data_IF_402968608564
#
_entry.id   IF_402968608564
#
_cell.length_a   1.000
_cell.length_b   1.000
_cell.length_c   1.000
_cell.angle_alpha   90.00
_cell.angle_beta   90.00
_cell.angle_gamma   90.00
#
_symmetry.space_group_name_H-M   'P 1'
#
loop_
_entity.id
_entity.type
_entity.pdbx_description
1 polymer ?
#
# COMPACT_ATOMS: atom_id res chain seq x y z
N UNK A 1 4.56 14.33 14.59
CA UNK A 1 3.31 13.64 13.75
C UNK A 1 3.44 14.69 12.43
N UNK A 2 4.01 14.64 11.27
CA UNK A 2 3.72 15.90 10.06
C UNK A 2 2.33 15.98 9.62
N UNK A 3 2.13 16.98 9.09
CA UNK A 3 0.41 17.28 8.26
C UNK A 3 0.82 18.24 7.36
N UNK A 4 0.30 17.46 5.91
CA UNK A 4 0.19 18.22 5.21
C UNK A 4 -1.18 17.73 4.15
N UNK A 5 -1.44 18.60 3.21
CA UNK A 5 -2.49 18.40 2.07
C UNK A 5 -1.99 17.60 1.24
N UNK A 6 -3.07 16.46 0.65
CA UNK A 6 -2.40 15.61 -0.55
C UNK A 6 -2.60 16.26 -1.93
N UNK A 7 -1.53 16.33 -2.68
CA UNK A 7 -1.43 16.66 -3.70
C UNK A 7 -2.02 15.85 -4.67
N UNK A 8 -3.03 15.75 -5.25
CA UNK A 8 -3.79 14.80 -6.48
C UNK A 8 -3.35 15.51 -7.87
N UNK A 9 -2.29 14.67 -8.30
CA UNK A 9 -1.91 14.85 -9.78
C UNK A 9 -2.47 14.61 -10.95
N UNK A 10 -3.26 13.52 -10.79
CA UNK A 10 -4.13 13.26 -11.85
C UNK A 10 -4.92 12.39 -11.51
N UNK A 11 -6.32 11.82 -11.93
CA UNK A 11 -7.39 11.75 -11.97
C UNK A 11 -7.82 10.58 -12.91
N UNK A 12 -7.93 9.48 -13.21
CA UNK A 12 -8.29 8.38 -13.90
C UNK A 12 -9.98 7.83 -13.88
N UNK A 13 -10.59 7.69 -15.22
CA UNK A 13 -12.24 7.44 -14.66
C UNK A 13 -12.78 8.63 -14.53
N UNK A 14 -14.43 8.30 -14.03
CA UNK A 14 -14.77 7.38 -13.69
C UNK A 14 -14.93 6.11 -15.30
N UNK A 15 -14.77 4.75 -14.65
CA UNK A 15 -14.43 4.60 -16.19
C UNK A 15 -15.88 2.95 -16.34
N UNK A 16 -16.16 3.18 -17.37
CA UNK A 16 -17.45 2.68 -18.19
C UNK A 16 -17.76 1.10 -17.62
N UNK A 17 -18.68 1.06 -16.64
CA UNK A 17 -18.93 -0.08 -16.47
C UNK A 17 -18.46 -0.77 -15.08
N UNK A 18 -17.55 0.16 -14.32
CA UNK A 18 -16.50 -0.26 -13.25
C UNK A 18 -17.80 0.94 -11.75
N UNK A 19 -18.78 0.15 -11.21
CA UNK A 19 -19.18 0.49 -10.42
C UNK A 19 -18.25 0.70 -8.79
N UNK A 20 -17.26 0.30 -9.11
CA UNK A 20 -16.15 0.88 -7.91
C UNK A 20 -14.71 0.36 -8.16
N UNK A 21 -13.82 1.34 -7.10
CA UNK A 21 -12.55 0.78 -7.20
C UNK A 21 -12.08 0.57 -5.67
N UNK A 22 -11.84 -0.66 -5.59
CA UNK A 22 -11.21 -1.25 -4.09
C UNK A 22 -9.72 -1.56 -4.33
N UNK A 23 -9.19 -2.30 -4.19
CA UNK A 23 -7.86 -2.70 -4.68
C UNK A 23 -6.97 -1.82 -5.78
N UNK A 24 -5.89 -1.07 -5.32
CA UNK A 24 -4.60 -0.64 -6.21
C UNK A 24 -3.67 -1.42 -5.91
N UNK A 25 -2.76 -1.95 -7.07
CA UNK A 25 -1.46 -2.02 -7.12
C UNK A 25 -1.07 -1.69 -8.29
N UNK A 26 0.60 -2.00 -8.22
CA UNK A 26 1.16 -1.35 -10.15
C UNK A 26 2.55 -2.52 -9.94
N UNK A 27 2.21 -2.60 -11.60
CA UNK A 27 3.80 -3.99 -11.85
C UNK A 27 4.70 -3.27 -12.59
N UNK A 28 4.76 -2.01 -12.49
CA UNK A 28 5.66 -0.56 -12.80
C UNK A 28 5.81 -0.40 -14.55
N UNK A 29 4.34 -1.06 -14.89
CA UNK A 29 3.91 -0.59 -16.22
C UNK A 29 2.36 -0.10 -16.23
N UNK A 30 1.63 -1.36 -15.27
CA UNK A 30 0.13 -0.69 -15.53
C UNK A 30 0.19 -0.37 -13.92
N UNK A 31 -1.28 0.04 -13.49
CA UNK A 31 -2.37 0.02 -12.50
C UNK A 31 -2.94 -1.14 -12.67
N UNK A 32 -3.01 -1.87 -11.52
CA UNK A 32 -3.88 -3.00 -11.40
C UNK A 32 -5.24 -2.60 -10.77
N UNK A 33 -5.91 -2.24 -10.96
CA UNK A 33 -7.39 -2.71 -10.08
C UNK A 33 -8.36 -3.10 -9.91
N UNK A 34 -8.86 -3.55 -8.71
CA UNK A 34 -10.17 -4.48 -8.26
C UNK A 34 -11.49 -3.67 -8.32
N UNK A 35 -12.78 -4.25 -8.92
CA UNK A 35 -13.48 -3.56 -9.13
C UNK A 35 -14.90 -4.80 -8.99
N UNK A 36 -14.63 -5.75 -8.10
CA UNK A 36 -16.00 -6.62 -7.64
C UNK A 36 -15.75 -7.62 -8.03
N UNK A 37 -16.07 -8.06 -9.26
CA UNK A 37 -16.02 -9.16 -10.36
C UNK A 37 -14.50 -9.50 -10.85
N UNK A 38 -13.58 -8.47 -11.01
CA UNK A 38 -12.34 -8.62 -11.94
C UNK A 38 -11.54 -7.38 -11.60
N UNK A 39 -10.33 -7.67 -12.45
CA UNK A 39 -8.84 -6.72 -11.70
C UNK A 39 -8.59 -5.98 -13.45
N UNK A 40 -8.86 -4.74 -13.11
CA UNK A 40 -8.44 -4.32 -14.68
C UNK A 40 -6.93 -3.46 -15.01
N UNK A 41 -6.56 -3.50 -15.78
CA UNK A 41 -5.23 -3.15 -16.17
C UNK A 41 -5.05 -1.61 -16.97
N UNK A 42 -4.97 -0.80 -15.85
CA UNK A 42 -4.85 0.51 -16.26
C UNK A 42 -3.27 0.88 -16.84
N UNK A 43 -3.58 1.44 -18.18
CA UNK A 43 -2.40 2.15 -18.41
C UNK A 43 -2.35 3.64 -18.14
N UNK A 44 -1.24 4.41 -17.04
CA UNK A 44 -1.56 5.47 -16.28
C UNK A 44 -0.86 6.79 -17.57
N UNK A 45 0.04 6.09 -18.53
CA UNK A 45 0.24 7.37 -19.66
C UNK A 45 -0.96 7.84 -20.33
N UNK A 46 -1.91 6.58 -20.74
CA UNK A 46 -2.80 6.77 -21.74
C UNK A 46 -4.66 6.83 -20.83
N UNK A 47 -4.13 7.03 -19.48
CA UNK A 47 -5.87 6.77 -18.80
C UNK A 47 -6.65 5.48 -19.75
N UNK A 48 -6.35 4.66 -20.05
CA UNK A 48 -7.37 3.40 -20.72
C UNK A 48 -6.84 2.40 -20.10
N UNK A 49 -7.95 1.36 -19.84
CA UNK A 49 -7.99 0.21 -19.10
C UNK A 49 -7.68 -0.72 -20.25
N UNK A 50 -6.79 -1.67 -20.34
CA UNK A 50 -5.95 -2.00 -21.73
C UNK A 50 -6.98 -3.74 -21.58
N UNK A 51 -6.69 -4.35 -20.38
CA UNK A 51 -7.63 -5.28 -20.63
C UNK A 51 -8.59 -5.59 -19.31
N UNK A 52 -8.69 -6.84 -18.77
CA UNK A 52 -9.27 -7.49 -16.92
C UNK A 52 -9.17 -8.65 -17.16
N UNK A 53 -8.77 -9.13 -15.91
CA UNK A 53 -8.48 -10.86 -15.37
C UNK A 53 -10.17 -11.03 -14.28
N UNK A 54 -10.97 -11.61 -14.96
CA UNK A 54 -12.16 -11.97 -14.71
C UNK A 54 -12.01 -12.62 -13.27
N UNK A 55 -11.67 -12.19 -11.71
CA UNK A 55 -11.71 -13.36 -10.87
C UNK A 55 -12.51 -12.19 -9.83
N UNK A 56 -12.77 -12.83 -8.70
CA UNK A 56 -13.74 -12.02 -7.30
C UNK A 56 -12.37 -10.86 -7.16
N UNK A 57 -12.96 -10.08 -6.85
CA UNK A 57 -12.39 -9.03 -6.68
C UNK A 57 -12.00 -7.53 -5.54
N UNK A 58 -13.09 -7.93 -4.80
CA UNK A 58 -13.49 -7.37 -3.91
C UNK A 58 -12.91 -6.49 -2.93
N UNK A 59 -11.68 -6.22 -2.41
CA UNK A 59 -10.56 -5.87 -1.80
C UNK A 59 -9.60 -5.44 -2.09
N UNK A 60 -8.12 -5.19 -1.50
CA UNK A 60 -6.74 -5.17 -1.53
C UNK A 60 -6.09 -6.07 -2.90
N UNK A 61 -5.43 -5.54 -3.60
CA UNK A 61 -4.83 -5.76 -4.54
C UNK A 61 -3.49 -5.69 -4.53
N UNK A 62 -2.31 -6.88 -4.38
CA UNK A 62 -0.74 -6.21 -4.81
C UNK A 62 -0.09 -7.05 -5.67
N UNK A 63 1.08 -6.85 -5.86
CA UNK A 63 2.03 -7.51 -6.65
C UNK A 63 3.54 -7.93 -6.08
N UNK A 64 3.84 -9.29 -6.59
CA UNK A 64 5.17 -9.80 -5.96
C UNK A 64 6.65 -9.63 -6.93
N UNK A 65 6.12 -8.75 -8.09
CA UNK A 65 7.32 -8.97 -9.02
C UNK A 65 7.23 -9.70 -10.46
N UNK A 66 6.08 -10.38 -9.75
CA UNK A 66 5.71 -11.85 -10.54
C UNK A 66 4.37 -12.20 -10.84
N UNK A 67 3.64 -12.04 -9.89
CA UNK A 67 2.45 -12.65 -9.77
C UNK A 67 1.10 -11.33 -8.62
N UNK A 68 0.03 -11.20 -9.10
CA UNK A 68 -0.78 -10.66 -8.37
C UNK A 68 -1.33 -11.91 -7.48
N UNK A 69 -1.32 -10.66 -6.28
CA UNK A 69 -2.37 -11.25 -5.08
C UNK A 69 -3.69 -10.30 -4.88
N UNK A 70 -4.95 -10.98 -4.80
CA UNK A 70 -6.06 -10.36 -4.75
C UNK A 70 -7.04 -10.78 -3.60
N UNK A 71 -7.51 -9.96 -2.72
CA UNK A 71 -8.10 -9.83 -1.49
C UNK A 71 -9.57 -10.49 -1.97
N UNK A 72 -10.19 -11.55 -2.29
CA UNK A 72 -11.59 -12.20 -2.45
C UNK A 72 -12.47 -12.24 -1.15
N UNK A 73 -13.33 -11.94 -0.25
CA UNK A 73 -14.13 -12.73 0.58
C UNK A 73 -13.20 -13.43 1.76
N UNK A 74 -12.82 -14.28 1.98
CA UNK A 74 -12.00 -14.43 3.19
C UNK A 74 -10.79 -15.63 2.69
N UNK A 75 -10.34 -15.06 1.23
CA UNK A 75 -9.30 -15.39 1.14
C UNK A 75 -8.43 -14.95 0.01
N UNK A 76 -7.23 -14.89 -0.20
CA UNK A 76 -5.86 -14.13 -1.18
C UNK A 76 -5.94 -15.37 -1.96
N UNK A 77 -5.89 -14.75 -3.46
CA UNK A 77 -6.00 -15.81 -4.67
C UNK A 77 -4.79 -15.20 -5.21
N UNK A 78 -3.67 -16.09 -5.44
CA UNK A 78 -2.22 -15.69 -6.09
C UNK A 78 -2.95 -15.87 -7.41
N UNK A 79 -2.65 -14.70 -8.46
CA UNK A 79 -2.82 -14.75 -9.89
C UNK A 79 -1.72 -14.55 -11.15
N UNK A 80 -1.64 -15.56 -11.67
CA UNK A 80 -0.97 -14.98 -12.95
C UNK A 80 -1.41 -13.47 -13.91
N UNK A 81 -0.59 -12.54 -14.06
CA UNK A 81 -1.29 -11.16 -14.38
C UNK A 81 -1.34 -11.77 -16.09
N UNK A 82 -0.82 -12.42 -16.61
CA UNK A 82 -0.27 -12.73 -18.01
C UNK A 82 -2.08 -13.52 -18.78
N UNK A 83 -2.15 -14.45 -17.89
CA UNK A 83 -3.22 -15.71 -18.10
C UNK A 83 -4.25 -15.28 -17.21
N UNK A 84 -4.24 -14.86 -16.60
CA UNK A 84 -5.66 -14.56 -15.51
C UNK A 84 -5.44 -15.78 -14.30
N UNK A 85 -5.19 -16.51 -14.78
CA UNK A 85 -5.31 -18.17 -13.65
C UNK A 85 -4.91 -17.61 -12.37
N UNK A 86 -5.60 -18.38 -11.42
CA UNK A 86 -5.54 -18.66 -10.09
C UNK A 86 -4.58 -19.52 -9.83
N UNK A 87 -3.22 -19.55 -9.58
CA UNK A 87 -2.17 -20.42 -9.32
C UNK A 87 -2.25 -20.94 -7.74
N UNK A 88 -2.50 -19.86 -6.55
CA UNK A 88 -3.22 -20.69 -5.13
C UNK A 88 -4.08 -19.87 -4.80
N UNK A 89 -4.06 -20.67 -3.28
CA UNK A 89 -5.11 -19.38 -2.57
C UNK A 89 -4.83 -19.86 -1.15
N UNK A 90 -4.76 -18.96 -0.60
CA UNK A 90 -4.35 -19.06 0.94
C UNK A 90 -5.44 -18.30 1.81
N UNK A 91 -5.65 -18.45 3.15
CA UNK A 91 -6.81 -17.73 4.00
C UNK A 91 -6.24 -16.46 4.51
N UNK A 92 -7.24 -15.49 4.06
CA UNK A 92 -7.35 -14.04 4.98
C UNK A 92 -7.81 -14.10 6.10
N UNK A 93 -7.03 -13.37 6.92
CA UNK A 93 -6.49 -13.48 8.23
C UNK A 93 -7.89 -12.67 8.46
N UNK A 94 -8.68 -11.94 8.32
CA UNK A 94 -9.82 -11.04 8.73
C UNK A 94 -11.08 -11.86 8.86
N UNK A 95 -11.03 -12.94 7.88
CA UNK A 95 -12.07 -13.70 7.63
C UNK A 95 -13.42 -12.95 6.61
N UNK A 96 -13.23 -12.48 5.60
CA UNK A 96 -14.04 -11.49 4.88
C UNK A 96 -13.69 -9.89 5.59
N UNK A 97 -13.02 -9.42 6.16
CA UNK A 97 -13.40 -7.96 7.04
C UNK A 97 -11.99 -7.42 6.76
N UNK A 98 -11.06 -8.18 5.51
CA UNK A 98 -9.83 -7.37 5.03
C UNK A 98 -9.77 -6.05 3.64
N UNK A 99 -9.31 -5.03 3.89
CA UNK A 99 -9.62 -4.17 2.59
C UNK A 99 -8.20 -3.57 2.20
N UNK A 100 -7.33 -3.96 2.65
CA UNK A 100 -6.49 -3.37 1.41
C UNK A 100 -5.26 -4.74 1.49
N UNK A 101 -4.05 -4.71 0.76
CA UNK A 101 -3.03 -5.51 0.54
C UNK A 101 -2.05 -5.00 -0.18
N UNK A 102 -0.95 -5.15 0.51
CA UNK A 102 0.45 -4.96 -0.08
C UNK A 102 1.51 -6.12 -0.18
N UNK A 103 2.72 -6.26 -1.01
CA UNK A 103 3.74 -6.80 -0.85
C UNK A 103 4.61 -6.35 -0.56
N UNK A 104 5.57 -7.03 0.56
CA UNK A 104 6.53 -6.11 1.10
C UNK A 104 7.83 -7.14 1.79
N UNK A 105 8.85 -7.30 0.85
CA UNK A 105 9.78 -8.16 1.40
C UNK A 105 9.94 -9.79 1.74
N UNK A 106 9.45 -10.28 0.59
CA UNK A 106 8.97 -11.48 0.69
C UNK A 106 7.60 -12.01 1.71
N UNK A 107 6.82 -10.86 2.02
CA UNK A 107 5.23 -11.25 2.65
C UNK A 107 4.36 -10.17 2.40
N UNK A 108 3.20 -10.52 2.85
CA UNK A 108 2.27 -9.71 2.44
C UNK A 108 1.71 -9.13 3.77
N UNK A 109 0.97 -7.80 3.87
CA UNK A 109 0.42 -6.69 4.72
C UNK A 109 -0.79 -6.58 3.99
N UNK A 110 -2.13 -7.02 5.18
CA UNK A 110 -3.20 -6.94 5.04
C UNK A 110 -4.16 -6.34 5.76
N UNK A 111 -4.39 -5.11 5.50
CA UNK A 111 -5.80 -4.49 6.17
C UNK A 111 -6.54 -4.82 6.84
N UNK A 112 -7.19 -4.74 7.95
CA UNK A 112 -8.40 -4.77 8.16
C UNK A 112 -9.19 -3.56 8.34
N UNK A 113 -10.34 -3.13 8.16
CA UNK A 113 -11.05 -2.06 7.69
C UNK A 113 -11.58 -1.34 9.44
N UNK A 114 -12.45 -2.45 9.66
CA UNK A 114 -13.08 -2.15 10.79
C UNK A 114 -12.31 -2.27 12.61
N UNK A 115 -11.56 -3.36 12.35
CA UNK A 115 -10.85 -3.52 12.90
C UNK A 115 -9.24 -2.76 13.67
N UNK A 116 -8.97 -1.74 12.80
CA UNK A 116 -8.15 -0.76 12.48
C UNK A 116 -6.76 -1.19 12.87
N UNK A 117 -6.47 -2.68 12.11
CA UNK A 117 -4.88 -3.40 12.38
C UNK A 117 -4.78 -3.63 11.11
N UNK A 118 -3.14 -3.50 10.68
CA UNK A 118 -2.34 -4.32 9.66
C UNK A 118 -1.79 -5.20 10.30
N UNK A 119 -1.69 -6.39 9.28
CA UNK A 119 -1.27 -7.64 9.60
C UNK A 119 0.29 -7.78 8.84
N UNK A 120 1.04 -8.51 9.40
CA UNK A 120 1.80 -9.56 7.99
C UNK A 120 2.02 -10.55 8.21
N UNK A 121 1.60 -11.26 7.37
CA UNK A 121 1.45 -12.78 7.24
C UNK A 121 2.49 -13.48 6.12
N UNK A 122 2.85 -14.64 6.13
CA UNK A 122 3.22 -15.62 5.20
C UNK A 122 2.68 -15.53 4.15
N UNK A 123 3.04 -15.26 2.53
CA UNK A 123 2.16 -15.80 1.46
C UNK A 123 1.86 -16.91 0.88
N UNK A 124 2.82 -17.74 1.42
CA UNK A 124 2.44 -19.68 1.10
C UNK A 124 1.39 -20.09 2.10
N UNK A 125 1.26 -19.77 3.55
CA UNK A 125 0.61 -20.49 4.65
C UNK A 125 -0.74 -19.37 5.24
N UNK A 126 -0.29 -18.02 5.10
CA UNK A 126 -1.16 -17.05 5.68
C UNK A 126 -1.55 -17.36 6.84
N UNK A 127 0.26 -17.83 7.64
CA UNK A 127 0.40 -17.66 8.83
C UNK A 127 0.72 -16.05 9.23
N UNK A 128 -0.03 -15.77 10.39
CA UNK A 128 0.17 -14.36 10.66
C UNK A 128 1.62 -14.25 11.58
N UNK A 129 2.43 -13.39 11.12
CA UNK A 129 3.43 -13.13 11.74
C UNK A 129 3.59 -11.73 12.49
N UNK A 130 2.97 -10.58 12.03
CA UNK A 130 2.65 -9.74 13.50
C UNK A 130 1.18 -8.81 12.80
N UNK A 131 1.08 -8.08 13.92
CA UNK A 131 0.10 -7.30 13.86
C UNK A 131 0.45 -5.80 14.03
N UNK A 132 0.65 -4.85 13.52
CA UNK A 132 0.29 -3.30 13.94
C UNK A 132 -1.48 -2.86 14.37
N UNK A 133 -1.37 -2.06 15.15
CA UNK A 133 -2.76 -1.59 15.68
C UNK A 133 -2.74 -0.54 15.32
N UNK A 134 -3.94 0.50 14.74
CA UNK A 134 -3.68 1.72 13.90
C UNK A 134 -4.84 2.70 14.72
N UNK A 135 -5.08 4.16 14.96
CA UNK A 135 -5.88 4.51 15.50
C UNK A 135 -7.42 5.33 14.54
N UNK A 136 -7.17 4.92 13.07
CA UNK A 136 -8.05 4.55 11.96
C UNK A 136 -8.68 3.63 11.50
N UNK A 137 -10.12 3.58 10.74
CA UNK A 137 -9.94 2.85 9.87
C UNK A 137 -9.10 2.23 8.61
N UNK A 138 -8.72 1.55 8.46
CA UNK A 138 -7.59 1.01 7.53
C UNK A 138 -7.93 0.88 6.24
N UNK A 139 -7.81 1.10 5.08
CA UNK A 139 -8.39 1.30 3.58
C UNK A 139 -7.05 0.33 2.81
N UNK A 140 -6.61 1.14 2.05
CA UNK A 140 -5.22 0.62 1.39
C UNK A 140 -4.00 0.24 1.95
N UNK A 141 -2.90 -0.39 1.37
CA UNK A 141 -1.89 -0.53 2.38
C UNK A 141 -0.40 -0.75 1.30
N UNK A 142 0.35 0.12 1.05
CA UNK A 142 1.90 0.08 0.39
C UNK A 142 2.83 -0.07 1.33
N UNK A 143 3.87 -0.46 1.05
CA UNK A 143 4.97 -0.49 1.32
C UNK A 143 6.20 0.75 0.20
N UNK A 144 6.74 1.36 0.30
CA UNK A 144 8.16 1.79 -0.21
C UNK A 144 9.06 2.30 0.25
N UNK A 145 10.46 1.94 -0.24
CA UNK A 145 11.80 2.73 1.05
C UNK A 145 11.79 2.10 2.53
N UNK A 146 11.19 1.20 2.79
CA UNK A 146 11.23 0.62 4.04
C UNK A 146 9.77 1.47 5.09
N UNK A 147 9.19 1.98 3.89
CA UNK A 147 8.12 2.72 4.79
C UNK A 147 6.57 1.78 4.82
N UNK A 148 5.88 1.96 5.86
CA UNK A 148 4.48 1.36 5.41
C UNK A 148 3.79 2.60 5.09
N UNK A 149 2.86 2.64 4.37
CA UNK A 149 1.70 4.08 4.41
C UNK A 149 0.71 3.28 4.02
N UNK A 150 -0.53 3.70 4.76
CA UNK A 150 -1.80 3.39 4.50
C UNK A 150 -2.55 4.09 4.48
N UNK A 151 -4.11 3.80 3.70
CA UNK A 151 -4.96 5.29 3.27
C UNK A 151 -5.98 4.67 4.73
N UNK A 152 -6.75 5.74 5.24
CA UNK A 152 -8.12 5.55 5.67
C UNK A 152 -9.21 6.32 5.05
N UNK A 153 -10.52 5.93 5.46
CA UNK A 153 -11.61 6.73 5.42
C UNK A 153 -12.56 6.38 6.40
N UNK A 154 -12.53 7.46 6.81
CA UNK A 154 -13.73 7.48 7.80
C UNK A 154 -14.55 9.10 8.07
N UNK A 155 -15.91 8.61 7.43
CA UNK A 155 -16.94 9.24 6.80
C UNK A 155 -16.59 10.08 5.39
N UNK A 156 -16.48 11.79 5.49
CA UNK A 156 -16.20 12.72 4.18
C UNK A 156 -14.43 12.67 4.68
N UNK A 157 -14.26 12.13 5.57
CA UNK A 157 -12.39 12.08 5.72
C UNK A 157 -12.02 11.27 5.22
N UNK A 158 -10.37 11.24 4.30
CA UNK A 158 -9.50 10.54 3.91
C UNK A 158 -8.22 10.61 4.34
N UNK A 159 -6.97 10.25 4.40
CA UNK A 159 -5.84 10.57 4.80
C UNK A 159 -4.91 9.25 4.12
N UNK A 160 -3.50 9.79 3.69
CA UNK A 160 -2.76 8.42 3.03
C UNK A 160 -1.65 8.91 4.87
N UNK A 161 -1.60 7.75 5.27
CA UNK A 161 -0.97 7.89 7.16
C UNK A 161 0.26 6.97 6.59
N UNK A 162 1.64 7.51 7.02
CA UNK A 162 2.98 7.21 6.53
C UNK A 162 2.91 6.62 8.33
N UNK A 163 3.35 5.56 8.74
CA UNK A 163 3.50 4.55 10.25
C UNK A 163 4.80 4.23 10.39
N UNK A 164 5.56 4.14 11.60
CA UNK A 164 6.59 2.97 11.60
C UNK A 164 6.34 1.64 11.77
N UNK A 165 6.74 0.49 10.83
CA UNK A 165 6.08 -0.57 10.58
C UNK A 165 6.58 -1.47 12.16
N UNK A 166 7.18 -0.84 12.77
CA UNK A 166 7.45 -1.50 13.76
C UNK A 166 6.40 -1.49 14.69
N UNK A 167 6.04 0.08 15.47
CA UNK A 167 5.60 0.38 16.68
C UNK A 167 4.01 0.79 16.05
N UNK A 168 3.56 0.97 14.85
CA UNK A 168 2.39 1.28 14.71
C UNK A 168 2.03 2.95 14.90
N UNK A 169 3.73 3.69 15.21
CA UNK A 169 3.34 5.10 15.50
C UNK A 169 3.28 6.07 13.78
N UNK A 170 2.31 6.91 13.99
CA UNK A 170 1.80 7.87 13.05
C UNK A 170 2.75 8.86 12.97
N UNK A 171 3.84 8.50 12.00
CA UNK A 171 4.76 9.48 11.01
C UNK A 171 4.38 10.92 11.19
N UNK A 172 3.86 10.59 9.60
CA UNK A 172 3.17 11.93 9.04
C UNK A 172 1.78 11.51 8.60
N UNK A 173 1.00 12.05 8.10
CA UNK A 173 -0.17 12.32 7.65
C UNK A 173 -0.45 13.18 6.16
N UNK A 174 -1.23 12.64 4.83
CA UNK A 174 -1.57 13.76 3.78
C UNK A 174 -2.98 13.48 4.21
N UNK A 175 -3.33 14.82 4.25
CA UNK A 175 -5.40 15.08 4.56
C UNK A 175 -5.53 14.66 2.80
N UNK A 176 -6.39 14.31 2.60
CA UNK A 176 -7.16 13.91 1.20
C UNK A 176 -8.26 15.40 1.14
N UNK A 177 -8.45 16.05 0.16
CA UNK A 177 -9.98 17.19 -0.59
C UNK A 177 -11.02 16.69 0.31
N UNK A 178 -12.18 17.47 1.14
CA UNK A 178 -13.18 16.96 1.45
C UNK A 178 -13.91 16.29 0.66
N UNK A 179 -14.67 15.00 0.67
CA UNK A 179 -15.25 14.10 0.12
C UNK A 179 -14.28 12.79 -0.73
N UNK A 180 -13.14 13.20 -0.53
CA UNK A 180 -12.13 11.89 -1.80
C UNK A 180 -11.80 11.10 -1.07
N UNK A 181 -12.68 9.87 -1.30
CA UNK A 181 -12.24 8.56 -0.41
C UNK A 181 -10.94 8.35 -1.25
N UNK A 182 -10.34 7.06 -0.01
CA UNK A 182 -9.43 6.46 -0.49
C UNK A 182 -9.63 4.74 -0.11
N UNK A 183 -9.92 3.87 -0.82
CA UNK A 183 -10.31 2.65 -0.68
C UNK A 183 -8.99 1.72 -0.94
N UNK A 184 -8.11 1.91 -1.98
CA UNK A 184 -7.12 1.23 -1.91
C UNK A 184 -5.39 1.96 -2.12
N UNK A 185 -4.48 1.89 -2.08
CA UNK A 185 -3.64 2.40 -2.23
C UNK A 185 -2.06 1.83 -2.97
N UNK A 186 -1.35 1.82 -3.52
CA UNK A 186 -0.03 1.73 -4.37
C UNK A 186 1.15 2.73 -4.55
N UNK A 187 2.01 2.50 -4.31
CA UNK A 187 3.47 2.95 -4.77
C UNK A 187 3.71 2.55 -5.85
N UNK A 188 3.58 3.89 -7.13
CA UNK A 188 4.44 3.61 -8.00
C UNK A 188 6.43 3.52 -8.14
N UNK A 189 6.51 3.10 -6.71
CA UNK A 189 7.99 3.12 -6.76
C UNK A 189 9.44 4.51 -6.94
N UNK A 190 7.97 5.51 -6.51
CA UNK A 190 8.86 6.49 -7.35
C UNK A 190 8.21 7.99 -6.12
N UNK A 191 7.13 8.85 -6.85
CA UNK A 191 7.42 10.24 -6.22
C UNK A 191 5.47 10.09 -6.15
N UNK A 192 4.85 9.36 -6.47
CA UNK A 192 3.69 9.32 -6.62
C UNK A 192 3.12 7.32 -5.90
N UNK A 193 1.90 8.20 -5.08
CA UNK A 193 0.74 6.56 -4.88
C UNK A 193 -0.34 6.97 -6.27
N UNK A 194 -0.98 5.59 -6.68
CA UNK A 194 -1.98 5.35 -7.02
C UNK A 194 -3.40 4.87 -5.66
N UNK A 195 -4.17 5.79 -5.68
CA UNK A 195 -5.28 5.16 -4.75
C UNK A 195 -6.76 4.70 -5.50
N UNK A 196 -7.31 4.15 -4.97
CA UNK A 196 -8.73 3.82 -5.34
C UNK A 196 -9.65 4.80 -4.87
N UNK A 197 -10.76 4.94 -5.65
CA UNK A 197 -11.59 6.14 -4.88
C UNK A 197 -12.82 5.68 -5.04
N UNK A 198 -12.98 4.41 -4.12
CA UNK A 198 -14.13 3.25 -3.93
C UNK A 198 -15.17 3.86 -4.41
N UNK A 199 -16.64 4.34 -4.36
CA UNK A 199 -17.52 4.46 -5.29
C UNK A 199 -17.77 5.50 -6.47
N UNK A 200 -16.74 5.86 -6.06
CA UNK A 200 -16.25 7.16 -7.46
C UNK A 200 -16.04 6.51 -8.66
N UNK A 201 -15.44 5.31 -8.35
CA UNK A 201 -15.22 4.51 -9.99
C UNK A 201 -13.87 5.39 -10.79
N UNK A 202 -12.86 6.16 -9.94
CA UNK A 202 -11.42 6.39 -9.87
C UNK A 202 -10.68 6.01 -9.55
N UNK A 203 -9.46 6.27 -9.82
CA UNK A 203 -7.93 5.83 -9.27
C UNK A 203 -7.91 7.30 -9.66
N UNK A 204 -6.99 7.69 -8.63
CA UNK A 204 -6.06 9.05 -8.46
C UNK A 204 -4.74 8.74 -8.22
N UNK A 205 -3.56 9.54 -8.95
CA UNK A 205 -2.51 9.66 -8.85
C UNK A 205 -2.38 10.85 -7.64
N UNK A 206 -1.29 10.04 -6.66
CA UNK A 206 -1.56 11.47 -5.27
C UNK A 206 0.57 11.48 -5.11
N UNK A 207 0.87 13.05 -5.06
CA UNK A 207 2.07 13.36 -4.78
C UNK A 207 2.51 12.52 -3.39
N UNK A 208 3.44 11.44 -3.62
CA UNK A 208 4.27 10.95 -2.19
C UNK A 208 5.55 12.11 -2.12
N UNK A 209 5.52 12.54 -0.68
CA UNK A 209 6.26 13.65 -0.24
C UNK A 209 7.45 13.00 -0.20
N UNK A 210 8.33 14.17 -0.84
CA UNK A 210 10.07 13.69 -0.68
C UNK A 210 10.77 13.50 0.89
N UNK A 211 11.17 12.78 0.57
CA UNK A 211 12.35 12.23 1.66
C UNK A 211 12.68 13.48 2.63
N UNK A 212 12.69 13.79 3.66
CA UNK A 212 13.76 14.92 4.42
C UNK A 212 15.25 13.76 4.43
N UNK A 213 16.05 14.77 3.62
CA UNK A 213 17.22 14.34 3.76
C UNK A 213 17.82 14.09 5.01
N UNK A 214 18.09 12.65 5.15
CA UNK A 214 18.42 11.86 6.54
C UNK A 214 18.98 12.65 7.47
N UNK A 215 18.51 13.16 8.37
CA UNK A 215 19.88 13.42 9.35
C UNK A 215 20.78 12.49 9.98
N UNK A 216 21.78 11.71 8.82
CA UNK A 216 22.39 10.90 9.01
C UNK A 216 24.07 11.49 8.88
N UNK A 217 24.67 10.62 10.05
CA UNK A 217 26.21 11.03 10.47
C UNK A 217 26.46 12.01 10.42
N UNK A 218 26.09 12.35 12.37
CA UNK A 218 26.90 12.46 13.32
C UNK A 218 27.06 11.58 14.47
N UNK A 219 28.05 10.80 14.25
CA UNK A 219 28.78 9.75 15.06
C UNK A 219 29.33 8.99 14.33
N UNK A 220 30.76 9.67 14.63
CA UNK A 220 31.88 8.51 14.12
C UNK A 220 33.29 9.78 13.82
N UNK A 221 33.77 10.61 14.79
CA UNK A 221 35.02 11.23 15.06
C UNK A 221 34.71 11.95 16.70
N UNK A 222 35.37 10.57 17.54
CA UNK A 222 35.95 11.21 18.89
C UNK A 222 36.73 10.04 19.68
N UNK A 223 37.87 9.30 18.81
CA UNK A 223 39.08 8.85 19.81
C UNK A 223 39.78 8.65 18.58
N UNK A 224 40.80 9.64 18.77
CA UNK A 224 42.08 9.52 18.93
C UNK A 224 43.49 10.43 18.52
N UNK A 225 43.18 10.03 20.54
CA UNK A 225 44.09 10.84 21.70
C UNK A 225 45.34 9.34 22.02
N UNK A 226 46.45 9.75 21.24
CA UNK A 226 47.45 9.45 21.33
C UNK A 226 48.22 9.00 22.43
N UNK A 227 48.33 8.21 23.20
CA UNK A 227 48.85 8.06 24.71
C UNK A 227 50.52 7.61 24.21
N UNK A 228 51.43 8.65 24.63
CA UNK A 228 53.14 8.32 23.82
C UNK A 228 53.25 8.12 25.12
N UNK A 229 54.06 6.56 25.53
CA UNK A 229 55.01 6.16 26.12
C UNK A 229 56.06 6.68 26.53
N UNK A 230 56.50 7.39 27.52
CA UNK A 230 58.24 8.13 28.17
C UNK A 230 58.42 6.88 28.96
N UNK A 231 59.30 6.19 28.35
CA UNK A 231 60.81 5.39 28.98
C UNK A 231 61.52 6.16 30.32
N UNK A 232 61.90 5.94 31.04
CA UNK A 232 63.50 5.73 31.49
C UNK A 232 63.59 5.86 32.98
N UNK A 233 64.15 5.36 33.56
CA UNK A 233 65.39 4.53 32.68
C UNK A 233 65.61 3.33 33.43
#
# INVERSE_FOLDING_TARGET
>A
MKRSAAEIIREYGPFPGVDGVHGVSFDGQHVWFASGDKINALDPASGKILRAIEVPAHAGTAFDGEHLYQLAEDRIQKIDPKTGRVLATIPAPGGGGDSGLAWAEGTLWVAQYRNRKIHQIDPETGALLRTIETNRFVTGVTWIDGELWHGTWEGDESDLTRVDPRTGEVLERLEMPPGVGVSGLESDGGDQFFCGGGNSGKVRAVRRPKRDAARGSEAETSTGATRKSSKRP
#
